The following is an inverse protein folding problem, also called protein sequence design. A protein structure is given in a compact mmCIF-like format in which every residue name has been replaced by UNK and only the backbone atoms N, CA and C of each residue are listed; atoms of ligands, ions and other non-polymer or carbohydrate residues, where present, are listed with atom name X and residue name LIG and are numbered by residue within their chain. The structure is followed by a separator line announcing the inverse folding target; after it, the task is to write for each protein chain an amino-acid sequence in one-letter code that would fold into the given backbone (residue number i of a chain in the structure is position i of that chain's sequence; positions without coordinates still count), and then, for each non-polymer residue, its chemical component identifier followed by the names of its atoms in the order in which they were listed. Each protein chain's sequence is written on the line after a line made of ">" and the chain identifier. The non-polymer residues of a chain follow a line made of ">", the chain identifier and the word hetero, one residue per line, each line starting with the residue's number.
data_IF_301227211541
#
_entry.id   IF_301227211541
#
_cell.length_a   1.000
_cell.length_b   1.000
_cell.length_c   1.000
_cell.angle_alpha   90.00
_cell.angle_beta   90.00
_cell.angle_gamma   90.00
#
_symmetry.space_group_name_H-M   'P 1'
#
loop_
_entity.id
_entity.type
_entity.pdbx_description
1 polymer ?
#
# COMPACT_ATOMS: atom_id res chain seq x y z
N UNK A 1 -14.49 32.47 -17.24
CA UNK A 1 -13.84 31.20 -16.57
C UNK A 1 -12.36 31.19 -16.47
N UNK A 2 -11.56 30.37 -17.31
CA UNK A 2 -10.29 30.04 -17.98
C UNK A 2 -9.41 31.32 -17.33
N UNK A 3 -9.45 32.20 -17.41
CA UNK A 3 -8.45 33.47 -16.70
C UNK A 3 -8.57 33.58 -15.31
N UNK A 4 -9.57 32.99 -14.72
CA UNK A 4 -9.85 32.95 -13.14
C UNK A 4 -9.18 32.37 -12.55
N UNK A 5 -9.15 30.58 -12.97
CA UNK A 5 -8.71 29.56 -12.73
C UNK A 5 -7.16 29.90 -13.44
N UNK A 6 -6.86 30.75 -13.74
CA UNK A 6 -5.48 30.75 -14.20
C UNK A 6 -4.39 31.48 -13.22
N UNK A 7 -5.20 32.81 -13.28
CA UNK A 7 -4.81 33.13 -11.79
C UNK A 7 -4.51 32.47 -10.35
N UNK A 8 -5.13 32.20 -10.08
CA UNK A 8 -5.41 30.88 -8.84
C UNK A 8 -4.01 30.06 -9.08
N UNK A 9 -3.90 29.02 -10.02
CA UNK A 9 -3.09 28.11 -10.06
C UNK A 9 -1.94 29.26 -10.29
N UNK A 10 -1.55 29.96 -10.76
CA UNK A 10 -0.36 30.74 -10.99
C UNK A 10 -0.13 30.96 -9.56
N UNK A 11 -1.21 31.66 -8.80
CA UNK A 11 -1.23 32.19 -7.39
C UNK A 11 -0.31 30.98 -6.45
N UNK A 12 -1.26 29.95 -6.34
CA UNK A 12 -0.59 28.99 -5.87
C UNK A 12 1.16 27.98 -6.51
N UNK A 13 1.33 28.13 -7.43
CA UNK A 13 2.64 27.93 -7.99
C UNK A 13 3.28 28.76 -7.36
N UNK A 14 3.62 30.21 -7.26
CA UNK A 14 4.36 31.11 -6.56
C UNK A 14 4.39 30.64 -5.16
N UNK A 15 3.14 30.33 -4.26
CA UNK A 15 3.46 30.30 -3.17
C UNK A 15 4.33 28.92 -2.66
N UNK A 16 3.87 27.99 -3.24
CA UNK A 16 4.20 26.40 -3.53
C UNK A 16 6.37 27.13 -3.64
N UNK A 17 6.96 27.23 -4.86
CA UNK A 17 7.94 27.63 -5.02
C UNK A 17 8.66 28.60 -3.68
N UNK A 18 7.59 29.73 -2.91
CA UNK A 18 8.14 30.24 -1.87
C UNK A 18 8.74 29.23 -0.90
N UNK A 19 7.93 28.13 -0.58
CA UNK A 19 8.20 27.39 0.26
C UNK A 19 8.62 26.89 0.26
N UNK A 20 8.56 25.73 -1.16
CA UNK A 20 10.28 24.92 -1.64
C UNK A 20 12.01 25.80 -1.18
N UNK A 21 11.81 26.90 -1.33
CA UNK A 21 12.96 28.08 -2.04
C UNK A 21 13.19 27.99 -0.37
N UNK A 22 12.36 28.08 0.75
CA UNK A 22 12.35 28.02 2.48
C UNK A 22 13.11 26.83 2.81
N UNK A 23 12.41 25.35 2.12
CA UNK A 23 12.83 24.49 2.88
C UNK A 23 13.95 23.84 2.09
N UNK A 24 14.30 24.27 1.12
CA UNK A 24 16.14 24.36 0.85
C UNK A 24 16.68 25.03 1.25
N UNK A 25 16.74 26.43 1.57
CA UNK A 25 17.11 27.02 2.28
C UNK A 25 17.51 26.80 3.64
N UNK A 26 16.82 26.09 4.21
CA UNK A 26 16.72 25.68 5.83
C UNK A 26 17.95 24.44 5.77
N UNK A 27 17.27 23.35 4.52
CA UNK A 27 18.29 22.28 4.52
C UNK A 27 19.56 22.42 4.19
N UNK A 28 19.75 23.41 3.82
CA UNK A 28 21.15 23.94 3.29
C UNK A 28 22.05 24.11 4.33
N UNK A 29 21.41 25.32 5.52
CA UNK A 29 21.48 26.44 6.40
C UNK A 29 22.20 24.60 7.80
N UNK A 30 21.09 24.21 7.64
CA UNK A 30 21.37 22.85 8.86
C UNK A 30 22.50 22.03 8.12
N UNK A 31 22.93 21.48 6.99
CA UNK A 31 23.69 20.83 6.89
C UNK A 31 25.47 21.32 6.41
N UNK A 32 25.76 23.09 6.53
CA UNK A 32 26.33 23.67 6.68
C UNK A 32 26.61 23.52 8.64
N UNK A 33 26.08 23.52 9.03
CA UNK A 33 26.45 23.89 10.37
C UNK A 33 26.72 22.58 10.96
N UNK A 34 26.86 21.49 10.60
CA UNK A 34 27.59 19.87 10.42
C UNK A 34 29.11 19.71 10.16
N UNK A 35 29.71 19.69 11.22
CA UNK A 35 31.06 19.48 11.40
C UNK A 35 31.76 18.56 10.12
N UNK A 36 32.69 19.02 9.70
CA UNK A 36 33.33 18.58 8.46
C UNK A 36 33.47 17.19 8.40
N UNK A 37 33.72 16.40 9.36
CA UNK A 37 34.00 15.03 9.57
C UNK A 37 32.80 14.06 9.75
N UNK A 38 31.70 14.74 10.10
CA UNK A 38 30.15 14.02 9.90
C UNK A 38 30.03 13.96 8.58
N UNK A 39 29.86 11.97 8.48
CA UNK A 39 29.98 11.17 7.29
C UNK A 39 28.35 11.65 6.42
N UNK A 40 27.30 12.20 7.25
CA UNK A 40 26.18 13.42 6.77
C UNK A 40 26.29 14.53 6.05
N UNK A 41 27.60 14.99 5.87
CA UNK A 41 27.40 16.02 5.71
C UNK A 41 27.91 16.06 3.82
N UNK A 42 26.75 17.00 3.52
CA UNK A 42 27.04 17.27 2.09
C UNK A 42 27.73 18.44 1.65
N UNK A 43 28.79 18.29 0.03
CA UNK A 43 28.83 19.31 -0.25
C UNK A 43 28.48 20.06 -1.00
N UNK A 44 26.90 20.99 -0.42
CA UNK A 44 25.82 21.47 -1.02
C UNK A 44 26.64 22.72 -2.05
N UNK A 45 26.53 23.14 -3.12
CA UNK A 45 26.34 24.42 -3.86
C UNK A 45 25.18 25.53 -3.28
N UNK A 46 25.53 26.63 -2.74
CA UNK A 46 24.56 27.41 -2.50
C UNK A 46 23.34 27.71 -3.61
N UNK A 47 24.21 27.83 -4.99
CA UNK A 47 23.06 28.09 -6.19
C UNK A 47 22.23 26.71 -6.20
N UNK A 48 22.39 25.64 -5.63
CA UNK A 48 21.62 24.12 -5.32
C UNK A 48 19.78 25.26 -5.29
N UNK A 49 19.89 25.88 -4.04
CA UNK A 49 18.65 25.99 -3.57
C UNK A 49 17.96 27.02 -4.55
N UNK A 50 18.62 27.71 -5.69
CA UNK A 50 17.70 28.36 -7.12
C UNK A 50 17.50 27.44 -7.92
N UNK A 51 17.94 26.39 -7.83
CA UNK A 51 17.33 25.08 -8.83
C UNK A 51 16.73 24.39 -8.10
N UNK A 52 16.45 24.50 -7.18
CA UNK A 52 14.89 23.87 -6.37
C UNK A 52 13.69 24.19 -7.01
N UNK A 53 13.05 24.87 -7.38
CA UNK A 53 12.22 25.20 -8.37
C UNK A 53 11.90 24.80 -9.42
N UNK A 54 13.26 24.98 -10.13
CA UNK A 54 13.11 24.07 -11.77
C UNK A 54 13.23 22.58 -11.64
N UNK A 55 13.37 21.91 -10.23
CA UNK A 55 13.22 20.25 -10.21
C UNK A 55 12.08 20.14 -10.02
N UNK A 56 10.53 20.83 -9.34
CA UNK A 56 9.48 20.99 -9.06
C UNK A 56 8.80 20.05 -10.62
N UNK A 57 8.66 21.00 -11.38
CA UNK A 57 8.48 20.26 -12.71
C UNK A 57 8.43 18.69 -12.76
N UNK A 58 9.67 18.55 -12.93
CA UNK A 58 10.24 16.99 -13.07
C UNK A 58 9.57 16.01 -12.26
N UNK A 59 10.15 16.86 -10.48
CA UNK A 59 9.37 15.67 -9.89
C UNK A 59 7.85 15.45 -9.76
N UNK A 60 7.20 16.83 -10.29
CA UNK A 60 5.90 16.56 -11.07
C UNK A 60 5.28 15.32 -12.19
N UNK A 61 5.90 15.67 -13.16
CA UNK A 61 6.13 14.59 -14.02
C UNK A 61 6.35 12.86 -13.33
N UNK A 62 7.29 13.13 -12.52
CA UNK A 62 8.02 11.25 -11.88
C UNK A 62 6.39 11.27 -11.52
N UNK A 63 5.87 11.85 -10.18
CA UNK A 63 4.67 11.39 -9.32
C UNK A 63 3.39 11.30 -10.38
N UNK A 64 3.42 11.87 -11.39
CA UNK A 64 2.47 11.98 -12.51
C UNK A 64 2.50 10.34 -13.29
N UNK A 65 3.95 10.03 -13.57
CA UNK A 65 4.65 8.89 -13.91
C UNK A 65 4.04 7.77 -13.10
N UNK A 66 4.79 7.74 -11.94
CA UNK A 66 4.59 6.42 -10.78
C UNK A 66 2.73 6.63 -10.45
N UNK A 67 2.24 7.76 -10.69
CA UNK A 67 0.43 7.48 -10.07
C UNK A 67 -0.43 6.27 -11.56
N UNK A 68 0.51 6.89 -12.88
CA UNK A 68 -0.53 6.10 -14.07
C UNK A 68 0.19 4.37 -13.82
N UNK A 69 1.83 4.16 -13.53
CA UNK A 69 2.47 2.86 -13.53
C UNK A 69 1.82 2.26 -12.73
N UNK A 70 1.25 2.87 -11.09
CA UNK A 70 0.38 1.99 -10.20
C UNK A 70 -0.83 1.63 -11.20
N UNK A 71 -1.91 2.68 -11.27
CA UNK A 71 -2.69 2.67 -12.11
C UNK A 71 -3.05 1.18 -12.99
N UNK A 72 -2.01 1.19 -13.64
CA UNK A 72 -1.53 -0.42 -14.59
C UNK A 72 -1.54 -1.45 -13.76
N UNK A 73 -0.50 -1.17 -13.02
CA UNK A 73 -0.58 -2.32 -11.87
C UNK A 73 -1.87 -2.82 -11.55
N UNK A 74 -2.67 -1.95 -11.09
CA UNK A 74 -4.08 -2.52 -10.58
C UNK A 74 -4.81 -2.59 -11.74
N UNK A 75 -5.01 -2.54 -12.76
CA UNK A 75 -5.64 -2.94 -14.34
C UNK A 75 -5.36 -4.23 -14.77
N UNK A 76 -3.52 -4.51 -14.56
CA UNK A 76 -3.10 -5.79 -14.39
C UNK A 76 -3.64 -6.71 -13.94
N UNK A 77 -3.55 -6.37 -12.45
CA UNK A 77 -4.54 -7.48 -11.17
C UNK A 77 -5.46 -7.17 -11.32
N UNK A 78 -6.38 -6.44 -11.92
CA UNK A 78 -7.97 -6.99 -12.04
C UNK A 78 -7.94 -7.55 -13.45
N UNK A 79 -7.02 -8.12 -14.41
CA UNK A 79 -7.32 -8.61 -15.67
C UNK A 79 -7.00 -10.28 -14.84
N UNK A 80 -6.16 -10.38 -14.55
CA UNK A 80 -5.65 -11.50 -13.83
C UNK A 80 -6.25 -12.29 -12.68
N UNK A 81 -6.86 -11.26 -11.37
CA UNK A 81 -7.69 -11.34 -11.21
C UNK A 81 -9.50 -12.27 -11.42
N UNK A 82 -9.93 -11.71 -12.73
CA UNK A 82 -10.63 -11.91 -13.54
C UNK A 82 -10.54 -13.21 -14.15
N UNK A 83 -9.37 -13.39 -14.87
CA UNK A 83 -8.96 -14.98 -15.57
C UNK A 83 -9.25 -15.88 -14.53
N UNK A 84 -8.63 -15.76 -13.00
CA UNK A 84 -8.39 -16.50 -12.35
C UNK A 84 -9.76 -17.03 -11.71
N UNK A 85 -10.52 -15.98 -11.64
CA UNK A 85 -12.19 -16.12 -11.05
C UNK A 85 -12.87 -17.56 -12.12
N UNK A 86 -12.66 -17.07 -13.69
CA UNK A 86 -12.91 -17.83 -14.80
C UNK A 86 -11.90 -18.94 -14.66
N UNK A 87 -11.39 -19.48 -14.52
CA UNK A 87 -10.47 -20.74 -14.22
C UNK A 87 -10.83 -21.24 -13.24
N UNK A 88 -11.11 -20.67 -12.04
CA UNK A 88 -11.53 -21.34 -10.56
C UNK A 88 -12.95 -21.65 -10.83
N UNK A 89 -13.73 -20.71 -11.81
CA UNK A 89 -15.18 -21.51 -12.36
C UNK A 89 -15.51 -23.61 -12.40
N UNK A 90 -14.20 -24.14 -12.46
CA UNK A 90 -14.91 -25.77 -11.80
C UNK A 90 -14.62 -25.49 -10.63
N UNK A 91 -15.62 -26.54 -9.96
CA UNK A 91 -16.13 -26.37 -8.62
C UNK A 91 -15.15 -27.29 -7.71
N UNK A 92 -13.63 -27.60 -8.32
CA UNK A 92 -12.42 -27.11 -7.42
C UNK A 92 -12.51 -26.90 -6.17
N UNK A 93 -13.39 -25.86 -6.29
CA UNK A 93 -12.84 -25.03 -4.49
C UNK A 93 -14.11 -25.59 -3.70
N UNK A 94 -15.12 -25.46 -4.82
CA UNK A 94 -16.32 -25.84 -3.78
C UNK A 94 -16.62 -27.14 -3.13
N UNK A 95 -15.90 -28.04 -4.04
CA UNK A 95 -15.50 -29.43 -3.59
C UNK A 95 -14.61 -29.87 -2.45
N UNK A 96 -13.14 -28.79 -2.53
CA UNK A 96 -12.19 -28.78 -1.77
C UNK A 96 -12.67 -28.10 -0.21
N UNK A 97 -13.42 -27.28 -0.22
CA UNK A 97 -13.91 -26.30 0.86
C UNK A 97 -15.15 -27.38 1.26
N UNK A 98 -16.08 -27.94 0.68
CA UNK A 98 -16.42 -29.00 1.42
C UNK A 98 -16.04 -30.02 2.10
N UNK A 99 -14.71 -30.38 0.78
CA UNK A 99 -13.88 -31.10 1.83
C UNK A 99 -13.59 -31.09 3.38
N UNK A 100 -12.97 -29.85 3.43
CA UNK A 100 -11.93 -29.39 4.23
C UNK A 100 -13.73 -28.94 5.41
N UNK A 101 -14.80 -28.31 5.37
CA UNK A 101 -15.58 -28.24 5.68
C UNK A 101 -16.11 -29.24 6.59
N UNK A 102 -16.15 -30.71 6.03
CA UNK A 102 -16.45 -32.02 6.48
C UNK A 102 -15.55 -32.49 7.43
N UNK A 103 -14.35 -32.64 7.26
CA UNK A 103 -13.34 -33.00 7.86
C UNK A 103 -12.63 -31.95 9.25
N UNK A 104 -13.31 -30.90 9.37
CA UNK A 104 -13.77 -29.82 10.49
C UNK A 104 -14.56 -30.24 11.36
N UNK A 105 -15.89 -30.65 10.73
CA UNK A 105 -16.84 -30.89 11.31
C UNK A 105 -16.87 -32.27 12.30
N UNK A 106 -16.32 -33.36 11.39
CA UNK A 106 -16.00 -34.65 11.81
C UNK A 106 -15.00 -34.83 13.27
N UNK A 107 -13.68 -33.92 12.72
CA UNK A 107 -12.78 -33.72 14.49
C UNK A 107 -13.05 -33.43 15.22
N UNK A 108 -14.35 -32.49 14.84
CA UNK A 108 -15.14 -31.00 16.11
C UNK A 108 -16.25 -32.40 16.84
N UNK A 109 -17.01 -33.00 15.93
CA UNK A 109 -17.95 -34.16 16.89
C UNK A 109 -16.98 -34.87 17.69
N UNK A 110 -16.24 -35.97 17.14
CA UNK A 110 -15.42 -36.86 17.82
C UNK A 110 -14.62 -35.85 18.81
N UNK A 111 -14.26 -34.91 18.85
CA UNK A 111 -13.93 -34.23 19.81
C UNK A 111 -15.27 -34.20 21.10
N UNK A 112 -16.04 -33.52 20.81
CA UNK A 112 -17.37 -33.58 21.40
C UNK A 112 -17.95 -34.80 21.96
N UNK A 113 -17.62 -35.67 21.18
CA UNK A 113 -18.18 -37.35 21.67
C UNK A 113 -17.01 -37.84 22.73
N UNK A 114 -15.49 -37.06 22.37
CA UNK A 114 -15.35 -37.95 23.45
C UNK A 114 -14.91 -36.97 24.79
N UNK A 115 -15.47 -35.50 24.51
CA UNK A 115 -15.80 -34.55 26.37
C UNK A 115 -16.73 -35.37 27.07
N UNK A 116 -17.98 -35.68 26.30
CA UNK A 116 -19.15 -36.49 26.78
C UNK A 116 -19.00 -37.26 27.21
N UNK A 117 -18.46 -38.73 26.61
CA UNK A 117 -17.86 -39.77 27.39
C UNK A 117 -17.40 -39.86 28.32
N UNK A 118 -16.50 -38.82 28.85
CA UNK A 118 -15.34 -38.59 29.92
C UNK A 118 -16.42 -38.26 31.33
N UNK A 119 -17.34 -36.80 30.51
CA UNK A 119 -18.27 -36.06 31.66
C UNK A 119 -19.62 -36.94 31.63
N UNK A 120 -20.25 -37.89 31.10
CA UNK A 120 -21.00 -38.27 30.84
C UNK A 120 -21.15 -40.03 30.28
N UNK A 121 -20.51 -41.02 31.16
CA UNK A 121 -20.05 -42.14 30.78
C UNK A 121 -21.51 -43.57 29.78
N UNK A 122 -22.34 -42.88 30.86
CA UNK A 122 -23.65 -43.53 30.92
C UNK A 122 -24.59 -43.75 29.16
N UNK A 123 -23.92 -42.34 27.97
CA UNK A 123 -24.46 -42.25 27.48
C UNK A 123 -24.22 -43.71 26.17
N UNK A 124 -22.67 -44.07 26.52
CA UNK A 124 -22.43 -45.54 25.25
C UNK A 124 -23.47 -46.60 25.18
N UNK A 125 -24.40 -46.62 26.05
CA UNK A 125 -25.35 -48.29 26.22
C UNK A 125 -26.70 -48.02 25.50
N UNK A 126 -26.82 -47.07 24.89
CA UNK A 126 -28.05 -47.05 23.65
C UNK A 126 -27.41 -47.12 21.94
N UNK A 127 -27.97 -48.05 21.37
CA UNK A 127 -27.79 -48.09 19.96
C UNK A 127 -28.26 -46.73 19.37
N UNK A 128 -28.10 -46.14 18.34
CA UNK A 128 -29.09 -45.43 17.21
C UNK A 128 -29.33 -46.00 16.59
#
# INVERSE_FOLDING_TARGET
>A
MLFYYSKYICNCVIVLTFIIIGCAGYAFRVNERRKDDDPKKKRCHPAAIFLAPITLPFLLFFWIFLFILRSLLYGLFLILFTIALVAIRKPFLLIWLDRIATWIGEKLLEANTFLIRIFLPQWDTQPA
#
